data_IF_827739030662
#
_entry.id   IF_827739030662
#
_cell.length_a   1.000
_cell.length_b   1.000
_cell.length_c   1.000
_cell.angle_alpha   90.00
_cell.angle_beta   90.00
_cell.angle_gamma   90.00
#
_symmetry.space_group_name_H-M   'P 1'
#
loop_
_entity.id
_entity.type
_entity.pdbx_description
1 polymer ?
#
# COMPACT_ATOMS: atom_id res chain seq x y z
N UNK A 1 -9.52 -13.68 7.95
CA UNK A 1 -9.13 -13.10 8.58
C UNK A 1 -9.77 -11.44 8.21
N UNK A 2 -9.15 -10.89 6.49
CA UNK A 2 -9.90 -9.93 5.89
C UNK A 2 -11.14 -9.04 6.25
N UNK A 3 -12.11 -10.23 6.04
CA UNK A 3 -13.35 -9.78 6.80
C UNK A 3 -13.45 -9.16 7.93
N UNK A 4 -12.87 -9.59 8.73
CA UNK A 4 -13.05 -8.52 10.17
C UNK A 4 -12.61 -7.60 10.61
N UNK A 5 -11.13 -7.05 9.95
CA UNK A 5 -10.94 -5.57 9.55
C UNK A 5 -11.82 -4.70 8.80
N UNK A 6 -12.18 -5.37 7.53
CA UNK A 6 -13.35 -4.75 6.61
C UNK A 6 -14.80 -4.73 7.98
N UNK A 7 -14.88 -5.31 8.43
CA UNK A 7 -16.52 -5.06 9.79
C UNK A 7 -16.10 -4.60 10.64
N UNK A 8 -14.56 -3.90 11.65
CA UNK A 8 -14.19 -3.43 12.69
C UNK A 8 -13.80 -2.08 11.40
N UNK A 9 -13.82 -1.77 10.34
CA UNK A 9 -13.66 -0.57 9.32
C UNK A 9 -15.26 -0.21 9.28
N UNK A 10 -16.10 -0.63 9.30
CA UNK A 10 -17.96 -0.46 9.54
C UNK A 10 -18.33 -0.54 10.75
N UNK A 11 -18.56 -1.12 11.59
CA UNK A 11 -18.31 -0.61 12.97
C UNK A 11 -17.96 0.49 13.79
N UNK A 12 -16.53 1.19 13.12
CA UNK A 12 -15.93 2.44 13.52
C UNK A 12 -16.88 3.40 12.95
N UNK A 13 -17.10 2.91 12.02
CA UNK A 13 -17.66 4.35 10.54
C UNK A 13 -19.12 5.51 11.24
N UNK A 14 -19.70 4.93 12.09
CA UNK A 14 -20.37 5.74 12.79
C UNK A 14 -20.10 6.48 13.84
N UNK A 15 -18.68 6.16 14.66
CA UNK A 15 -17.93 6.82 15.62
C UNK A 15 -17.36 7.53 14.81
N UNK A 16 -16.45 7.33 13.84
CA UNK A 16 -15.76 8.52 12.81
C UNK A 16 -16.49 9.87 12.62
N UNK A 17 -17.77 9.15 11.82
CA UNK A 17 -18.85 10.21 11.62
C UNK A 17 -19.15 11.23 12.54
N UNK A 18 -19.12 10.70 14.25
CA UNK A 18 -19.64 12.02 15.08
C UNK A 18 -18.44 12.88 15.33
N UNK A 19 -17.25 11.92 15.20
CA UNK A 19 -16.50 12.88 15.56
C UNK A 19 -16.07 14.11 14.52
N UNK A 20 -16.48 13.11 13.41
CA UNK A 20 -15.97 14.37 12.06
C UNK A 20 -17.18 15.58 12.07
N UNK A 21 -18.15 15.35 12.47
CA UNK A 21 -19.83 16.20 12.61
C UNK A 21 -19.30 17.17 14.21
N UNK A 22 -18.41 16.39 14.84
CA UNK A 22 -18.18 17.17 16.59
C UNK A 22 -17.45 18.13 16.18
N UNK A 23 -16.40 18.24 14.84
CA UNK A 23 -14.84 18.65 14.93
C UNK A 23 -15.22 19.95 14.06
N UNK A 24 -16.61 19.21 13.09
CA UNK A 24 -16.87 20.51 11.77
C UNK A 24 -15.50 19.95 10.51
N UNK A 25 -15.16 18.66 10.60
CA UNK A 25 -13.68 18.68 9.85
C UNK A 25 -14.59 18.90 7.93
N UNK A 26 -13.95 19.42 7.52
CA UNK A 26 -14.70 19.58 5.99
C UNK A 26 -13.86 18.24 5.41
N UNK A 27 -14.90 17.18 4.97
CA UNK A 27 -15.06 16.41 4.41
C UNK A 27 -14.76 16.29 3.18
N UNK A 28 -14.45 17.35 1.92
CA UNK A 28 -14.83 17.49 0.94
C UNK A 28 -13.13 18.37 0.36
N UNK A 29 -12.62 18.28 1.06
CA UNK A 29 -11.30 18.38 1.23
C UNK A 29 -10.17 17.47 0.27
N UNK A 30 -9.18 17.55 -0.46
CA UNK A 30 -8.08 16.40 -0.72
C UNK A 30 -7.35 16.17 0.46
N UNK A 31 -6.91 17.20 1.58
CA UNK A 31 -6.45 16.88 3.03
C UNK A 31 -7.32 15.56 3.39
N UNK A 32 -8.78 15.92 3.41
CA UNK A 32 -8.87 14.80 4.47
C UNK A 32 -9.29 13.61 3.91
N UNK A 33 -9.20 13.29 2.33
CA UNK A 33 -9.29 11.89 1.18
C UNK A 33 -7.85 11.36 1.55
N UNK A 34 -6.94 12.63 1.14
CA UNK A 34 -5.42 11.84 1.84
C UNK A 34 -5.44 10.93 3.17
N UNK A 35 -5.59 11.75 4.27
CA UNK A 35 -6.32 11.03 5.29
C UNK A 35 -6.50 9.72 5.47
N UNK A 36 -8.09 9.64 5.19
CA UNK A 36 -8.31 8.39 4.61
C UNK A 36 -7.58 7.50 3.91
N UNK A 37 -6.67 7.85 2.87
CA UNK A 37 -6.05 6.94 1.94
C UNK A 37 -4.98 6.20 3.18
N UNK A 38 -4.33 7.42 3.78
CA UNK A 38 -2.53 6.66 4.82
C UNK A 38 -3.66 6.21 5.73
N UNK A 39 -4.05 6.41 6.55
CA UNK A 39 -5.38 5.46 7.32
C UNK A 39 -4.88 3.91 6.73
N UNK A 40 -6.27 4.30 5.78
CA UNK A 40 -6.53 2.62 5.45
C UNK A 40 -5.17 1.56 4.81
N UNK A 41 -4.39 2.22 3.66
CA UNK A 41 -3.06 2.02 3.85
C UNK A 41 -2.11 1.18 4.95
N UNK A 42 -2.12 1.79 6.23
CA UNK A 42 -1.62 1.61 7.42
C UNK A 42 -2.04 0.25 8.13
N UNK A 43 -3.47 0.96 8.19
CA UNK A 43 -4.35 -0.50 8.67
C UNK A 43 -4.44 -1.69 7.90
N UNK A 44 -3.91 -1.56 6.46
CA UNK A 44 -3.77 -2.74 5.77
C UNK A 44 -2.60 -3.18 5.55
N UNK A 45 -1.55 -2.38 6.10
CA UNK A 45 0.22 -2.89 6.07
C UNK A 45 0.04 -4.08 7.39
N UNK A 46 -0.25 -3.21 8.41
CA UNK A 46 -0.67 -4.36 9.89
C UNK A 46 -1.12 -5.32 9.67
N UNK A 47 -2.67 -5.58 9.19
CA UNK A 47 -3.37 -6.33 8.67
C UNK A 47 -2.20 -7.51 8.13
N UNK A 48 -1.62 -7.31 7.52
CA UNK A 48 -0.63 -8.08 6.48
C UNK A 48 0.54 -8.32 6.84
N UNK A 49 1.08 -7.54 8.09
CA UNK A 49 1.94 -8.22 9.06
C UNK A 49 1.20 -9.40 10.40
N UNK A 50 0.10 -9.23 10.37
CA UNK A 50 -0.35 -10.78 11.10
C UNK A 50 -0.44 -12.03 10.43
N UNK A 51 -0.41 -11.80 9.08
CA UNK A 51 0.03 -12.70 8.00
C UNK A 51 1.00 -13.26 8.19
N UNK A 52 1.99 -12.53 8.04
CA UNK A 52 3.45 -12.72 7.51
C UNK A 52 4.37 -13.91 8.89
N UNK A 53 3.51 -13.02 10.06
CA UNK A 53 4.40 -13.27 11.53
C UNK A 53 3.53 -14.03 12.19
N UNK A 54 3.82 -15.46 12.42
CA UNK A 54 2.99 -17.06 12.55
C UNK A 54 2.56 -16.58 14.08
N UNK A 55 2.84 -15.79 14.53
CA UNK A 55 1.76 -15.79 16.02
C UNK A 55 1.06 -14.10 16.50
N UNK A 56 0.31 -13.98 16.68
CA UNK A 56 -0.52 -13.01 17.44
C UNK A 56 0.77 -11.92 18.24
N UNK A 57 1.02 -12.87 18.78
CA UNK A 57 2.26 -11.58 20.28
C UNK A 57 3.18 -11.22 19.53
N UNK A 58 3.89 -11.89 18.27
CA UNK A 58 5.04 -11.77 17.94
C UNK A 58 4.94 -9.99 17.04
N UNK A 59 3.72 -10.23 16.28
CA UNK A 59 2.91 -8.98 15.73
C UNK A 59 3.47 -7.86 16.47
N UNK A 60 2.14 -7.87 17.12
CA UNK A 60 2.35 -6.82 18.39
C UNK A 60 3.66 -6.27 18.93
N UNK A 61 4.56 -7.58 19.46
CA UNK A 61 5.58 -6.97 20.07
C UNK A 61 6.57 -6.50 19.20
N UNK A 62 6.79 -6.50 17.72
CA UNK A 62 7.36 -5.79 16.68
C UNK A 62 6.99 -4.72 15.96
N UNK A 63 5.65 -4.09 16.32
CA UNK A 63 4.65 -3.15 15.93
C UNK A 63 5.18 -2.15 17.36
N UNK A 64 4.88 -2.50 18.41
CA UNK A 64 5.48 -1.63 19.77
C UNK A 64 7.05 -1.50 19.71
N UNK A 65 7.91 -2.57 19.47
CA UNK A 65 9.20 -2.20 18.99
C UNK A 65 9.40 -1.22 18.07
N UNK A 66 8.97 -1.16 16.83
CA UNK A 66 8.89 -0.24 15.57
C UNK A 66 8.35 1.24 15.84
N UNK A 67 7.27 1.24 16.83
CA UNK A 67 7.34 2.28 17.31
C UNK A 67 7.59 3.26 18.36
N UNK A 68 8.34 2.38 19.07
CA UNK A 68 9.10 3.01 20.52
C UNK A 68 10.74 3.00 20.51
N UNK A 69 10.49 2.91 19.55
CA UNK A 69 12.23 2.77 18.74
C UNK A 69 11.96 4.05 17.81
N UNK A 70 12.64 5.49 18.39
CA UNK A 70 12.70 6.45 17.59
C UNK A 70 14.16 6.45 16.82
N UNK A 71 13.84 5.70 15.57
CA UNK A 71 15.24 5.65 14.63
C UNK A 71 14.57 6.12 12.82
N UNK A 72 14.51 7.38 12.90
CA UNK A 72 14.07 7.92 11.55
C UNK A 72 15.29 8.08 10.50
N UNK A 73 16.58 7.85 10.96
CA UNK A 73 17.56 7.99 10.39
C UNK A 73 18.09 6.69 9.90
N UNK A 74 17.13 5.83 9.96
CA UNK A 74 17.22 4.34 9.34
C UNK A 74 17.13 4.43 7.99
N UNK A 75 15.92 5.28 7.84
CA UNK A 75 15.32 5.50 6.54
C UNK A 75 16.73 6.11 4.97
N UNK A 76 17.64 6.90 6.08
CA UNK A 76 18.96 7.35 5.41
C UNK A 76 20.03 7.00 5.65
N UNK A 77 20.59 5.87 6.65
CA UNK A 77 21.74 5.45 7.05
C UNK A 77 21.70 4.18 6.47
N UNK A 78 21.46 3.50 5.35
CA UNK A 78 21.37 2.76 4.51
C UNK A 78 21.30 1.17 5.59
N UNK A 79 21.01 1.57 6.80
CA UNK A 79 20.66 0.18 7.33
C UNK A 79 19.57 -0.39 7.46
N UNK A 80 18.18 0.13 6.60
CA UNK A 80 16.93 -0.53 6.34
C UNK A 80 17.41 -1.68 4.92
N UNK A 81 18.72 -1.65 4.23
CA UNK A 81 18.81 -2.53 3.09
C UNK A 81 19.63 -3.62 3.93
N UNK A 82 19.94 -3.73 5.46
CA UNK A 82 20.13 -5.14 6.12
C UNK A 82 19.31 -5.76 6.19
N UNK A 83 17.99 -5.30 6.45
CA UNK A 83 17.06 -6.30 6.59
C UNK A 83 16.75 -7.19 5.21
N UNK A 84 17.53 -7.77 4.28
CA UNK A 84 17.42 -8.50 3.48
C UNK A 84 16.74 -7.58 1.99
N UNK A 85 16.65 -6.38 1.84
CA UNK A 85 15.75 -6.61 0.68
C UNK A 85 16.99 -5.20 0.34
N UNK A 86 17.23 -5.71 -1.43
CA UNK A 86 18.34 -4.98 -1.82
C UNK A 86 18.05 -3.29 -2.07
N UNK A 87 19.01 -2.48 -1.85
CA UNK A 87 18.63 -1.07 -2.00
C UNK A 87 17.81 -0.96 -3.92
N UNK A 88 17.94 -1.65 -4.89
CA UNK A 88 17.71 -1.73 -6.16
C UNK A 88 15.82 -1.97 -5.90
N UNK A 89 16.20 -2.86 -5.02
CA UNK A 89 14.23 -3.47 -4.65
C UNK A 89 13.44 -2.42 -3.85
N UNK A 90 14.19 -1.70 -2.94
CA UNK A 90 13.50 -0.90 -2.18
C UNK A 90 13.12 0.56 -2.88
N UNK A 91 14.22 0.87 -3.83
CA UNK A 91 14.27 2.32 -4.81
C UNK A 91 12.55 1.44 -5.58
N UNK A 92 12.93 0.68 -6.37
CA UNK A 92 11.89 0.52 -7.08
C UNK A 92 10.32 0.16 -6.26
N UNK A 93 9.82 -0.48 -5.48
CA UNK A 93 9.04 -0.28 -4.07
C UNK A 93 8.51 0.93 -4.15
N UNK A 94 9.91 1.90 -3.69
CA UNK A 94 8.84 3.26 -3.59
C UNK A 94 8.14 3.91 -4.75
N UNK A 95 9.27 3.72 -5.52
CA UNK A 95 8.48 4.15 -7.33
C UNK A 95 7.29 4.06 -7.71
N UNK A 96 7.01 2.48 -7.49
CA UNK A 96 5.89 1.63 -7.78
C UNK A 96 4.70 1.94 -6.67
N UNK A 97 5.15 2.61 -5.47
CA UNK A 97 4.07 3.10 -4.43
C UNK A 97 3.45 4.44 -5.18
N UNK A 98 4.32 4.91 -5.28
CA UNK A 98 4.40 6.41 -5.71
C UNK A 98 3.30 6.43 -7.25
N UNK A 99 3.76 5.37 -8.08
CA UNK A 99 3.13 5.40 -9.46
C UNK A 99 1.39 5.22 -9.21
N UNK A 100 1.32 4.28 -8.26
CA UNK A 100 -0.02 3.65 -7.71
C UNK A 100 -0.82 4.99 -7.16
N UNK A 101 -0.25 5.41 -6.35
CA UNK A 101 -0.48 6.52 -5.52
C UNK A 101 -1.09 7.72 -6.60
N UNK A 102 -0.08 8.07 -7.82
CA UNK A 102 -0.45 8.86 -8.62
C UNK A 102 -1.50 8.56 -9.27
N UNK A 103 -1.89 7.23 -9.64
CA UNK A 103 -2.87 6.64 -10.03
C UNK A 103 -4.13 6.37 -9.36
N UNK A 104 -4.11 6.55 -8.61
CA UNK A 104 -5.31 6.77 -7.04
C UNK A 104 -5.81 8.18 -7.44
N UNK A 105 -4.43 9.15 -7.30
CA UNK A 105 -5.07 10.47 -7.42
C UNK A 105 -5.98 11.04 -8.89
N UNK A 106 -5.09 10.37 -10.09
CA UNK A 106 -5.71 10.61 -11.78
C UNK A 106 -7.21 10.18 -11.49
N UNK A 107 -7.63 9.23 -11.06
CA UNK A 107 -8.45 8.21 -11.00
C UNK A 107 -9.83 9.39 -10.06
N UNK A 108 -9.42 9.78 -8.52
CA UNK A 108 -10.39 10.68 -8.07
C UNK A 108 -10.09 11.88 -8.76
N UNK A 109 -9.82 12.65 -9.37
CA UNK A 109 -9.81 13.65 -9.76
C UNK A 109 -10.45 13.82 -10.59
N UNK A 110 -10.02 13.01 -12.12
CA UNK A 110 -10.94 12.28 -13.13
C UNK A 110 -12.28 12.08 -12.74
N UNK A 111 -12.82 11.41 -11.89
CA UNK A 111 -13.77 10.87 -11.08
C UNK A 111 -14.46 9.62 -11.88
N UNK A 112 -12.95 9.43 -12.60
CA UNK A 112 -12.92 7.65 -13.74
C UNK A 112 -12.10 6.46 -13.51
N UNK A 113 -12.36 5.71 -13.59
CA UNK A 113 -11.20 4.62 -13.63
C UNK A 113 -10.41 4.78 -14.73
N UNK A 114 -8.82 4.72 -14.49
CA UNK A 114 -7.27 5.01 -15.26
C UNK A 114 -8.10 3.94 -16.36
N UNK A 115 -8.70 2.82 -16.58
CA UNK A 115 -9.02 2.20 -17.81
C UNK A 115 -9.94 3.17 -18.90
N UNK A 116 -10.67 4.02 -18.40
CA UNK A 116 -11.59 4.74 -18.93
C UNK A 116 -10.73 5.90 -19.78
N UNK A 117 -9.92 6.09 -18.85
CA UNK A 117 -8.73 7.03 -18.78
C UNK A 117 -7.87 6.60 -20.20
N UNK A 118 -7.39 5.91 -19.61
CA UNK A 118 -6.71 4.78 -21.21
C UNK A 118 -7.36 4.60 -22.24
N UNK A 119 -8.46 4.86 -22.16
CA UNK A 119 -9.71 4.25 -23.40
C UNK A 119 -9.46 5.42 -24.28
N UNK A 120 -9.37 6.65 -23.15
CA UNK A 120 -9.68 8.28 -24.08
C UNK A 120 -8.26 7.94 -24.67
N UNK A 121 -7.23 7.63 -24.69
CA UNK A 121 -6.12 7.63 -25.27
C UNK A 121 -5.44 6.99 -26.52
N UNK A 122 -4.76 7.47 -27.55
CA UNK A 122 -4.70 7.28 -28.45
C UNK A 122 -4.33 6.16 -28.63
N UNK A 123 -4.39 4.63 -29.51
CA UNK A 123 -3.98 3.44 -29.63
C UNK A 123 -2.56 3.47 -29.61
N UNK A 124 -1.78 3.96 -29.93
CA UNK A 124 -0.31 3.48 -30.01
C UNK A 124 -0.03 4.13 -28.33
N UNK A 125 -0.09 5.05 -27.58
CA UNK A 125 0.08 5.39 -26.17
C UNK A 125 -0.55 4.32 -25.12
N UNK A 126 -1.87 3.55 -25.76
CA UNK A 126 -2.46 2.68 -24.67
C UNK A 126 -1.57 1.25 -24.88
N UNK A 127 -1.00 1.09 -25.94
CA UNK A 127 -0.07 -0.29 -25.88
C UNK A 127 0.96 -0.07 -25.46
N UNK A 128 1.65 1.47 -25.94
CA UNK A 128 3.10 1.27 -24.94
C UNK A 128 2.99 1.43 -23.69
N UNK A 129 2.27 2.09 -22.99
CA UNK A 129 1.63 1.79 -21.48
C UNK A 129 1.79 0.94 -21.32
N UNK A 130 0.97 -0.54 -21.80
CA UNK A 130 0.41 -1.24 -21.48
C UNK A 130 1.81 -2.37 -21.71
N UNK A 131 2.95 -2.34 -22.39
CA UNK A 131 3.80 -3.04 -22.71
C UNK A 131 4.68 -2.40 -21.82
N UNK A 132 5.11 -1.22 -21.47
CA UNK A 132 5.89 -0.86 -20.40
C UNK A 132 5.58 -1.26 -18.93
N UNK A 133 4.37 -1.66 -18.77
CA UNK A 133 4.40 -1.56 -17.59
C UNK A 133 4.22 -3.80 -17.21
N UNK A 134 3.82 -4.03 -17.83
CA UNK A 134 3.83 -5.87 -18.42
C UNK A 134 5.84 -6.08 -18.57
N UNK A 135 6.64 -5.28 -18.87
CA UNK A 135 7.98 -5.35 -19.24
C UNK A 135 8.79 -4.98 -17.71
N UNK A 136 8.04 -4.02 -17.36
CA UNK A 136 8.87 -3.55 -15.93
C UNK A 136 8.46 -4.87 -14.91
N UNK A 137 7.08 -5.20 -14.74
CA UNK A 137 7.03 -6.78 -14.12
C UNK A 137 7.56 -7.52 -14.09
N UNK A 138 7.91 -8.24 -15.23
CA UNK A 138 8.50 -9.23 -15.79
C UNK A 138 9.80 -8.95 -15.63
N UNK A 139 10.71 -7.94 -15.55
CA UNK A 139 11.90 -7.77 -15.51
C UNK A 139 12.44 -7.70 -13.94
N UNK A 140 11.42 -6.92 -13.33
CA UNK A 140 12.02 -6.29 -12.00
C UNK A 140 11.21 -7.00 -11.10
N UNK A 141 10.12 -8.11 -11.26
CA UNK A 141 9.62 -9.15 -10.64
C UNK A 141 10.57 -9.98 -9.89
N UNK A 142 10.37 -10.49 -8.80
CA UNK A 142 11.32 -11.42 -8.02
C UNK A 142 11.18 -12.56 -8.19
N UNK A 143 10.83 -13.44 -9.39
CA UNK A 143 10.88 -14.58 -9.85
C UNK A 143 11.87 -16.29 -9.75
N UNK A 144 13.12 -15.56 -8.98
CA UNK A 144 14.35 -16.61 -8.73
C UNK A 144 13.71 -17.86 -7.74
N UNK A 145 14.64 -18.99 -8.19
CA UNK A 145 14.59 -20.66 -7.26
C UNK A 145 14.25 -19.92 -6.10
N UNK A 146 15.29 -18.90 -5.42
CA UNK A 146 15.93 -18.63 -4.37
C UNK A 146 14.18 -17.79 -3.24
N UNK A 147 13.08 -17.48 -4.63
CA UNK A 147 11.84 -16.85 -3.72
C UNK A 147 11.16 -17.91 -3.98
N UNK A 148 10.65 -18.91 -2.92
CA UNK A 148 9.51 -19.79 -3.17
C UNK A 148 8.39 -19.09 -3.55
N UNK A 149 7.88 -19.40 -4.62
CA UNK A 149 6.62 -19.23 -5.17
C UNK A 149 5.32 -19.40 -3.91
N UNK A 150 5.95 -20.53 -3.10
CA UNK A 150 4.67 -21.13 -2.39
C UNK A 150 4.86 -19.85 -1.01
N UNK A 151 5.66 -18.94 -0.90
CA UNK A 151 5.94 -17.78 0.32
C UNK A 151 4.79 -16.57 -0.37
N UNK A 152 4.54 -16.54 -1.32
CA UNK A 152 3.02 -15.66 -1.45
C UNK A 152 2.37 -15.83 -0.85
N UNK A 153 1.53 -14.61 0.33
CA UNK A 153 0.67 -14.83 0.72
C UNK A 153 -0.74 -15.84 0.73
N UNK A 154 -1.11 -15.46 -0.75
CA UNK A 154 -2.34 -15.96 -1.39
C UNK A 154 -2.21 -17.66 -1.57
N UNK A 155 -0.85 -17.87 -1.50
CA UNK A 155 -0.61 -19.58 -1.85
C UNK A 155 -0.77 -20.43 -1.00
N UNK A 156 -1.32 -20.50 0.60
CA UNK A 156 -0.88 -21.32 1.10
C UNK A 156 -2.67 -21.56 1.36
N UNK A 157 -3.23 -21.61 0.60
CA UNK A 157 -4.87 -22.32 0.35
C UNK A 157 -4.88 -23.69 -0.38
#
# INVERSE_FOLDING_TARGET
MCYLCIVFGKLFEPLLKRVVESLKINTECFSWRLFQSIRTFALMSVANMFFRLGTFGETITNIKRGIMTWNPWILFDGSLYKLGVNEKNCRLLFISVIVLFVVDLLETKENEDIRKLLKKQNCLFRWICIWIIMTVALVCGMYGPEFDATNFIYGVF
#
